data_IF_383282777863
#
_entry.id   IF_383282777863
#
_cell.length_a   1.000
_cell.length_b   1.000
_cell.length_c   1.000
_cell.angle_alpha   90.00
_cell.angle_beta   90.00
_cell.angle_gamma   90.00
#
_symmetry.space_group_name_H-M   'P 1'
#
loop_
_entity.id
_entity.type
_entity.pdbx_description
1 polymer ?
#
# COMPACT_ATOMS: atom_id res chain seq x y z
N UNK A 1 19.44 16.84 -1.82
CA UNK A 1 18.34 16.07 -2.43
C UNK A 1 17.10 15.20 -1.63
N UNK A 2 16.04 15.09 -2.13
CA UNK A 2 15.14 14.30 -1.10
C UNK A 2 15.02 12.95 -0.38
N UNK A 3 14.75 13.36 0.64
CA UNK A 3 14.60 12.03 1.74
C UNK A 3 12.82 11.66 1.65
N UNK A 4 13.18 10.35 1.56
CA UNK A 4 11.67 9.45 1.77
C UNK A 4 11.68 8.47 2.75
N UNK A 5 10.16 8.60 3.40
CA UNK A 5 10.05 7.75 4.07
C UNK A 5 8.58 7.54 4.10
N UNK A 6 8.50 6.06 4.00
CA UNK A 6 6.98 5.52 4.90
C UNK A 6 6.73 5.17 5.98
N UNK A 7 5.83 5.65 6.76
CA UNK A 7 4.96 5.40 7.86
C UNK A 7 4.15 5.03 8.41
N UNK A 8 3.67 4.10 9.29
CA UNK A 8 2.42 3.88 9.22
C UNK A 8 1.45 4.21 9.72
N UNK A 9 0.08 3.86 9.12
CA UNK A 9 -0.95 5.01 9.13
C UNK A 9 -1.30 5.51 10.51
N UNK A 10 -1.36 6.98 10.61
CA UNK A 10 -1.75 8.04 11.43
C UNK A 10 -0.75 8.96 11.80
N UNK A 11 -1.29 10.21 11.44
CA UNK A 11 -0.20 11.59 11.86
C UNK A 11 0.72 11.61 12.90
N UNK A 12 0.30 10.56 14.04
CA UNK A 12 1.46 10.56 14.93
C UNK A 12 2.55 9.71 14.79
N UNK A 13 2.30 9.06 13.97
CA UNK A 13 3.79 8.34 12.95
C UNK A 13 4.25 9.31 12.36
N UNK A 14 3.81 9.88 11.09
CA UNK A 14 4.58 10.94 10.41
C UNK A 14 5.22 11.83 11.81
N UNK A 15 4.40 12.52 12.71
CA UNK A 15 5.52 13.41 13.41
C UNK A 15 6.46 12.78 14.22
N UNK A 16 6.27 11.18 14.64
CA UNK A 16 7.61 10.93 15.44
C UNK A 16 8.94 10.81 14.60
N UNK A 17 8.27 10.17 13.09
CA UNK A 17 9.09 10.60 11.76
C UNK A 17 10.02 11.35 11.99
N UNK A 18 9.34 12.60 11.81
CA UNK A 18 9.61 13.96 11.20
C UNK A 18 10.32 14.74 12.24
N UNK A 19 10.11 14.39 13.28
CA UNK A 19 10.45 15.01 14.59
C UNK A 19 12.16 14.38 14.13
N UNK A 20 12.37 13.20 14.18
CA UNK A 20 13.57 12.46 14.39
C UNK A 20 14.15 13.06 12.73
N UNK A 21 13.79 13.08 11.52
CA UNK A 21 14.66 13.50 10.93
C UNK A 21 14.90 14.98 10.91
N UNK A 22 13.99 15.62 11.79
CA UNK A 22 14.25 17.49 12.02
C UNK A 22 15.82 17.45 12.92
N UNK A 23 15.78 16.32 13.94
CA UNK A 23 16.56 16.17 14.83
C UNK A 23 18.22 15.74 14.09
N UNK A 24 17.89 15.31 12.69
CA UNK A 24 19.48 14.83 11.73
C UNK A 24 19.59 16.28 11.16
N UNK A 25 19.22 17.13 10.89
CA UNK A 25 19.52 18.38 10.20
C UNK A 25 18.60 18.12 9.09
N UNK A 26 17.09 17.40 8.79
CA UNK A 26 16.23 17.59 7.30
C UNK A 26 15.33 19.08 7.87
N UNK A 27 14.66 19.37 6.48
CA UNK A 27 13.44 20.21 6.35
C UNK A 27 12.52 19.46 5.91
N UNK A 28 10.88 19.81 6.66
CA UNK A 28 10.20 19.28 6.58
C UNK A 28 9.48 19.74 5.08
N UNK A 29 9.66 19.09 3.69
CA UNK A 29 9.05 19.05 2.47
C UNK A 29 7.23 19.12 2.30
N UNK A 30 7.34 18.03 2.74
CA UNK A 30 6.04 17.09 2.96
C UNK A 30 5.62 16.34 3.13
N UNK A 31 4.71 16.10 4.16
CA UNK A 31 3.72 14.72 4.78
C UNK A 31 2.40 14.55 4.17
N UNK A 32 1.81 13.41 3.74
CA UNK A 32 0.42 13.28 3.34
C UNK A 32 0.19 12.00 3.37
N UNK A 33 -0.83 11.92 4.01
CA UNK A 33 -1.87 10.25 3.47
C UNK A 33 -3.01 10.49 2.87
N UNK A 34 -3.07 9.85 1.92
CA UNK A 34 -4.07 8.90 1.19
C UNK A 34 -5.48 10.30 1.73
N UNK A 35 -5.79 9.91 2.63
CA UNK A 35 -7.14 10.43 3.40
C UNK A 35 -7.26 11.69 3.36
N UNK A 36 -6.78 12.32 2.51
CA UNK A 36 -7.54 14.00 2.56
C UNK A 36 -6.40 14.48 3.13
N UNK A 37 -5.11 14.06 4.08
CA UNK A 37 -4.08 14.90 5.00
C UNK A 37 -3.02 15.21 4.54
N UNK A 38 -2.53 16.54 4.74
CA UNK A 38 -1.64 16.80 3.86
C UNK A 38 -0.75 18.06 5.07
N UNK A 39 1.09 18.00 5.53
CA UNK A 39 1.25 19.19 6.25
C UNK A 39 2.64 19.62 5.63
N UNK A 40 2.34 20.59 4.78
CA UNK A 40 3.43 21.61 4.23
C UNK A 40 4.15 22.36 5.17
N UNK A 41 4.46 22.19 6.10
CA UNK A 41 5.68 22.93 7.01
C UNK A 41 5.80 22.13 8.65
N UNK A 42 6.65 22.67 9.60
CA UNK A 42 6.82 22.21 10.31
C UNK A 42 6.27 22.94 11.75
N UNK A 43 5.67 24.39 11.49
CA UNK A 43 5.51 24.78 12.54
C UNK A 43 3.95 23.59 13.25
N UNK A 44 3.49 22.97 13.06
CA UNK A 44 2.51 22.11 13.08
C UNK A 44 2.53 20.70 12.74
N UNK A 45 2.83 19.74 13.70
CA UNK A 45 3.45 18.78 13.47
C UNK A 45 1.34 17.63 13.38
N UNK A 46 1.04 17.99 12.47
CA UNK A 46 -0.67 17.75 12.38
C UNK A 46 -1.08 18.06 10.96
N UNK A 47 -2.16 17.26 10.57
CA UNK A 47 -3.15 17.68 9.37
C UNK A 47 -3.21 19.52 9.06
N UNK A 48 -2.81 19.93 8.02
CA UNK A 48 -3.02 21.59 7.91
C UNK A 48 -4.07 22.00 6.48
N UNK A 49 -5.41 21.73 6.32
CA UNK A 49 -5.90 21.59 5.13
C UNK A 49 -5.83 23.38 4.74
N UNK A 50 -5.91 24.22 5.47
CA UNK A 50 -5.25 25.64 5.27
C UNK A 50 -4.27 26.03 4.83
N UNK A 51 -3.37 25.71 5.16
CA UNK A 51 -1.99 26.01 4.32
C UNK A 51 -1.66 25.24 3.38
N UNK A 52 -2.02 23.96 3.29
CA UNK A 52 -2.29 23.00 1.99
C UNK A 52 -2.97 23.84 0.84
N UNK A 53 -3.99 24.19 1.14
CA UNK A 53 -4.93 25.19 -0.04
C UNK A 53 -4.30 26.48 -0.30
N UNK A 54 -3.87 27.13 0.71
CA UNK A 54 -2.58 28.33 0.17
C UNK A 54 -1.74 27.85 -0.57
N UNK A 55 -0.52 26.96 -0.20
CA UNK A 55 0.23 26.73 -1.18
C UNK A 55 -0.03 26.23 -2.82
N UNK A 56 -1.47 24.91 -2.40
CA UNK A 56 -2.16 24.87 -4.11
C UNK A 56 -2.65 26.11 -4.63
N UNK A 57 -3.30 27.27 -4.25
CA UNK A 57 -3.62 28.32 -4.79
C UNK A 57 -2.49 29.14 -5.74
N UNK A 58 -1.50 29.18 -4.43
CA UNK A 58 0.08 29.71 -5.22
C UNK A 58 0.91 28.96 -6.50
N UNK A 59 0.52 27.89 -6.23
CA UNK A 59 1.12 26.97 -7.57
C UNK A 59 -0.18 27.42 -8.35
N UNK A 60 -1.75 27.42 -8.40
CA UNK A 60 -2.19 27.37 -9.54
C UNK A 60 -2.15 28.90 -9.84
N UNK A 61 -1.85 30.06 -9.70
CA UNK A 61 -1.83 31.65 -9.84
C UNK A 61 -0.42 31.70 -10.70
N UNK A 62 1.04 30.65 -10.20
CA UNK A 62 2.03 30.39 -10.83
C UNK A 62 1.84 29.92 -12.44
N UNK A 63 0.89 28.75 -12.12
CA UNK A 63 0.76 28.23 -13.31
C UNK A 63 0.16 29.06 -14.40
N UNK A 64 -1.16 29.69 -13.93
CA UNK A 64 -1.54 30.64 -14.75
C UNK A 64 -1.00 31.98 -15.49
N UNK A 65 -0.48 32.25 -14.44
CA UNK A 65 0.65 33.42 -15.19
C UNK A 65 1.87 32.83 -16.25
N UNK A 66 1.74 31.62 -16.38
CA UNK A 66 2.74 31.40 -17.50
C UNK A 66 1.66 30.49 -18.32
N UNK A 67 0.41 31.03 -18.22
CA UNK A 67 -0.22 30.38 -19.63
C UNK A 67 -0.56 28.66 -19.31
N UNK A 68 -0.53 28.27 -18.14
CA UNK A 68 -0.65 27.26 -18.09
C UNK A 68 -1.90 26.76 -17.21
N UNK A 69 -2.71 25.77 -17.34
CA UNK A 69 -3.73 25.13 -16.40
C UNK A 69 -2.99 24.15 -15.44
N UNK A 70 -3.31 23.71 -13.80
CA UNK A 70 -3.22 23.06 -13.15
C UNK A 70 -3.46 21.59 -13.72
N UNK A 71 -4.33 21.15 -14.47
CA UNK A 71 -4.38 19.84 -15.07
C UNK A 71 -2.82 19.71 -16.41
N UNK A 72 -2.70 20.70 -17.41
CA UNK A 72 -1.45 20.70 -17.79
C UNK A 72 -0.37 20.38 -17.41
N UNK A 73 0.05 21.01 -15.89
CA UNK A 73 0.84 20.97 -15.11
C UNK A 73 0.97 19.22 -14.09
N UNK A 74 -0.19 18.65 -14.20
CA UNK A 74 -0.23 17.60 -14.11
C UNK A 74 -0.36 16.19 -14.73
N UNK A 75 -0.24 16.59 -16.25
CA UNK A 75 -0.25 15.62 -17.22
C UNK A 75 1.19 15.97 -17.79
N UNK A 76 1.59 17.38 -17.35
CA UNK A 76 3.50 17.26 -17.62
C UNK A 76 3.98 16.32 -16.50
N UNK A 77 3.62 15.90 -15.20
CA UNK A 77 4.47 15.06 -14.16
C UNK A 77 3.88 13.70 -14.44
N UNK A 78 2.53 13.80 -15.22
CA UNK A 78 2.31 11.84 -15.84
C UNK A 78 3.40 11.80 -16.95
N UNK A 79 3.56 12.39 -17.64
CA UNK A 79 4.36 12.35 -19.02
C UNK A 79 6.28 11.81 -18.38
N UNK A 80 6.27 12.82 -16.82
CA UNK A 80 7.56 12.82 -16.41
C UNK A 80 7.94 11.43 -15.52
N UNK A 81 7.17 11.25 -15.04
CA UNK A 81 7.25 10.38 -13.41
C UNK A 81 6.16 8.92 -14.10
N UNK A 82 5.49 8.92 -15.07
CA UNK A 82 4.68 7.86 -15.17
C UNK A 82 3.04 8.22 -15.05
N UNK A 83 1.92 7.40 -15.10
CA UNK A 83 0.52 7.44 -14.52
C UNK A 83 0.58 6.92 -13.48
N UNK A 84 -0.14 7.13 -12.46
CA UNK A 84 -0.51 6.60 -10.81
C UNK A 84 -2.44 7.13 -11.13
N UNK A 85 -3.09 5.89 -10.49
CA UNK A 85 -4.05 5.61 -10.46
C UNK A 85 -4.29 4.58 -9.16
N UNK A 86 -5.15 5.17 -8.83
CA UNK A 86 -5.28 4.57 -7.42
C UNK A 86 -7.37 3.86 -6.99
N UNK A 87 -7.45 3.13 -6.29
CA UNK A 87 -8.87 2.41 -5.98
C UNK A 87 -8.86 2.01 -4.42
N UNK A 88 -9.10 2.89 -3.64
CA UNK A 88 -9.29 2.74 -2.34
C UNK A 88 -10.76 2.24 -1.46
N UNK A 89 -10.99 1.18 -1.20
CA UNK A 89 -12.51 0.87 -0.65
C UNK A 89 -12.30 -0.08 0.12
N UNK A 90 -13.59 -0.62 0.64
CA UNK A 90 -13.94 -1.83 1.54
C UNK A 90 -14.81 -2.77 1.29
N UNK A 91 -14.99 -3.57 2.31
CA UNK A 91 -16.00 -4.30 2.54
C UNK A 91 -16.66 -4.26 4.04
N UNK A 92 -17.49 -4.69 3.89
CA UNK A 92 -18.28 -4.63 5.35
C UNK A 92 -18.26 -5.87 6.11
N UNK A 93 -17.77 -6.51 7.24
CA UNK A 93 -17.51 -7.48 7.53
C UNK A 93 -17.87 -7.68 9.11
N UNK A 94 -19.10 -7.72 9.34
CA UNK A 94 -19.32 -7.58 10.56
C UNK A 94 -19.39 -8.75 11.61
N UNK A 95 -18.30 -9.90 10.86
CA UNK A 95 -18.26 -11.07 11.67
C UNK A 95 -16.69 -11.38 12.20
N UNK A 96 -15.92 -10.95 13.29
CA UNK A 96 -14.65 -10.47 13.15
C UNK A 96 -13.70 -12.17 12.90
N UNK A 97 -14.83 -13.36 13.57
CA UNK A 97 -13.95 -14.65 13.37
C UNK A 97 -14.00 -15.25 11.45
N UNK A 98 -15.14 -14.18 10.59
CA UNK A 98 -15.00 -14.39 9.32
C UNK A 98 -13.96 -13.54 8.79
N UNK A 99 -13.83 -12.69 9.29
CA UNK A 99 -11.95 -11.12 9.33
C UNK A 99 -11.84 -11.95 9.17
N UNK A 100 -10.73 -12.56 10.35
CA UNK A 100 -9.70 -13.52 10.57
C UNK A 100 -9.62 -14.81 9.73
N UNK A 101 -10.29 -15.55 9.66
CA UNK A 101 -10.76 -16.35 8.26
C UNK A 101 -10.08 -15.85 7.21
N UNK A 102 -10.42 -14.61 6.09
CA UNK A 102 -10.52 -14.36 5.32
C UNK A 102 -8.96 -14.03 5.15
N UNK A 103 -7.86 -13.51 6.60
CA UNK A 103 -6.44 -12.67 6.13
C UNK A 103 -5.62 -13.97 6.23
N UNK A 104 -5.93 -15.32 7.81
CA UNK A 104 -5.88 -16.55 7.50
C UNK A 104 -5.77 -17.33 6.44
N UNK A 105 -6.64 -17.42 5.48
CA UNK A 105 -6.59 -17.84 4.30
C UNK A 105 -5.65 -17.44 2.92
N UNK A 106 -5.35 -16.35 3.07
CA UNK A 106 -4.44 -15.28 2.46
C UNK A 106 -3.08 -15.44 2.87
N UNK A 107 -2.74 -15.86 4.57
CA UNK A 107 -1.55 -15.89 4.97
C UNK A 107 -1.24 -17.68 4.75
N UNK A 108 -2.13 -18.51 4.89
CA UNK A 108 -1.66 -19.95 5.49
C UNK A 108 -2.61 -20.62 4.03
N UNK A 109 -3.62 -19.96 3.39
CA UNK A 109 -4.39 -21.33 2.25
C UNK A 109 -3.28 -22.36 1.32
N UNK A 110 -3.86 -23.19 1.06
CA UNK A 110 -3.24 -24.38 0.58
C UNK A 110 -3.50 -24.39 -1.08
N UNK A 111 -4.79 -24.13 -1.22
CA UNK A 111 -5.07 -24.31 -2.70
C UNK A 111 -6.20 -23.18 -3.03
N UNK A 112 -5.62 -22.68 -4.32
CA UNK A 112 -7.03 -21.62 -4.92
C UNK A 112 -6.83 -22.33 -6.34
N UNK A 113 -7.61 -22.42 -7.10
CA UNK A 113 -7.62 -22.65 -8.79
C UNK A 113 -7.13 -21.63 -9.43
N UNK A 114 -6.23 -22.15 -9.90
CA UNK A 114 -4.99 -21.27 -10.91
C UNK A 114 -4.20 -19.94 -10.09
N UNK A 115 -4.12 -20.54 -8.68
CA UNK A 115 -4.19 -19.18 -7.83
C UNK A 115 -2.16 -19.81 -7.41
N UNK A 116 -0.99 -19.75 -8.04
CA UNK A 116 0.43 -20.20 -7.43
C UNK A 116 0.90 -19.40 -5.76
N UNK A 117 1.08 -20.66 -5.01
CA UNK A 117 1.11 -19.81 -3.46
C UNK A 117 3.15 -19.47 -3.23
N UNK A 118 3.03 -19.22 -2.19
CA UNK A 118 4.44 -19.17 -1.50
C UNK A 118 4.23 -20.86 -1.19
N UNK A 119 5.54 -21.04 -0.42
CA UNK A 119 5.73 -22.27 0.76
C UNK A 119 6.79 -21.38 1.52
N UNK A 120 6.72 -20.64 2.47
CA UNK A 120 8.21 -19.72 3.95
C UNK A 120 7.93 -20.82 4.94
N UNK A 121 8.39 -21.65 5.10
CA UNK A 121 8.58 -22.18 6.16
C UNK A 121 9.34 -21.93 7.42
N UNK A 122 8.90 -21.12 8.42
CA UNK A 122 9.46 -20.37 9.93
C UNK A 122 10.56 -21.31 10.57
N UNK A 123 11.14 -21.60 10.23
CA UNK A 123 12.17 -22.89 10.77
C UNK A 123 11.95 -22.75 13.09
N UNK A 124 11.68 -21.49 13.45
CA UNK A 124 11.37 -21.22 14.87
C UNK A 124 10.30 -21.65 15.16
N UNK A 125 8.90 -21.24 14.49
CA UNK A 125 7.59 -21.28 14.92
C UNK A 125 7.12 -22.78 13.91
N UNK A 126 7.59 -22.99 13.05
CA UNK A 126 7.08 -24.38 12.28
C UNK A 126 5.97 -24.08 11.36
N UNK A 127 5.28 -22.63 11.53
CA UNK A 127 4.85 -22.23 10.33
C UNK A 127 5.17 -22.25 8.68
N UNK A 128 3.55 -22.39 8.37
CA UNK A 128 4.66 -22.53 6.58
C UNK A 128 3.39 -20.86 5.89
N UNK A 129 4.27 -20.23 5.63
CA UNK A 129 3.57 -19.04 4.83
C UNK A 129 2.80 -19.17 3.36
N UNK A 130 2.27 -19.25 3.09
CA UNK A 130 1.57 -19.60 1.72
C UNK A 130 0.88 -17.93 0.82
N UNK A 131 1.79 -17.26 0.54
CA UNK A 131 0.65 -15.91 -0.13
C UNK A 131 0.84 -16.38 -1.13
N UNK A 132 -0.26 -15.55 -1.85
CA UNK A 132 -0.39 -15.71 -3.27
C UNK A 132 1.09 -15.10 -4.12
N UNK A 133 1.39 -15.73 -4.99
CA UNK A 133 2.18 -15.22 -6.05
C UNK A 133 2.02 -14.54 -7.43
N UNK A 134 0.62 -14.35 -7.13
CA UNK A 134 0.27 -13.39 -8.35
C UNK A 134 -0.88 -12.74 -7.71
N UNK A 135 -1.72 -11.35 -8.51
CA UNK A 135 -2.75 -10.97 -7.94
C UNK A 135 -3.45 -10.20 -9.37
N UNK A 136 -4.66 -10.69 -9.88
CA UNK A 136 -4.89 -10.63 -11.09
C UNK A 136 -4.36 -10.91 -11.97
N UNK A 137 -3.55 -12.08 -11.93
CA UNK A 137 -2.47 -12.42 -12.90
C UNK A 137 -1.36 -12.11 -12.94
N UNK A 138 -1.11 -10.86 -12.42
CA UNK A 138 0.60 -10.17 -11.97
C UNK A 138 1.40 -10.27 -11.18
N UNK A 139 2.65 -10.91 -11.29
CA UNK A 139 3.52 -11.55 -10.16
C UNK A 139 3.90 -10.35 -9.26
N UNK A 140 3.77 -10.79 -8.00
CA UNK A 140 3.99 -10.58 -6.94
C UNK A 140 5.43 -10.36 -6.52
N UNK A 141 6.12 -9.25 -6.22
CA UNK A 141 7.19 -8.93 -6.41
C UNK A 141 7.91 -8.21 -5.01
N UNK A 142 7.04 -7.99 -4.09
CA UNK A 142 7.19 -8.04 -2.67
C UNK A 142 5.86 -8.51 -1.44
N UNK A 143 5.87 -8.75 -0.88
CA UNK A 143 5.20 -9.02 0.32
C UNK A 143 5.89 -8.29 1.78
N UNK A 144 4.77 -7.70 2.38
CA UNK A 144 5.13 -7.29 4.07
C UNK A 144 3.95 -7.86 4.55
N UNK A 145 3.91 -8.21 5.90
CA UNK A 145 2.60 -8.56 6.70
C UNK A 145 3.16 -8.32 7.95
N UNK A 146 2.84 -7.20 8.76
CA UNK A 146 2.60 -6.52 9.58
C UNK A 146 2.04 -7.32 10.99
N UNK A 147 1.07 -8.22 10.83
CA UNK A 147 0.62 -9.32 11.82
C UNK A 147 1.83 -10.11 12.58
N UNK A 148 1.95 -10.79 11.30
CA UNK A 148 2.87 -11.91 11.73
C UNK A 148 4.22 -11.37 10.99
N UNK A 149 4.92 -10.27 11.50
CA UNK A 149 6.35 -9.74 10.97
C UNK A 149 6.48 -10.41 9.74
N UNK A 150 6.55 -10.35 8.88
CA UNK A 150 6.94 -10.62 7.48
C UNK A 150 7.14 -9.71 7.02
N UNK A 151 8.63 -9.60 6.05
CA UNK A 151 9.12 -9.03 4.94
C UNK A 151 9.93 -9.44 3.94
N UNK A 152 9.68 -9.57 2.37
CA UNK A 152 10.21 -10.52 1.42
C UNK A 152 10.17 -9.29 0.42
N UNK A 153 11.19 -9.10 -0.40
CA UNK A 153 11.64 -8.32 -1.15
C UNK A 153 11.86 -8.95 -2.60
N UNK A 154 11.88 -8.83 -4.22
CA UNK A 154 11.88 -9.79 -5.28
C UNK A 154 11.47 -11.20 -5.06
N UNK A 155 9.99 -11.02 -4.40
CA UNK A 155 9.15 -12.79 -4.14
C UNK A 155 9.46 -13.97 -5.70
N UNK A 156 9.08 -12.82 -6.89
CA UNK A 156 8.83 -13.55 -7.99
C UNK A 156 10.36 -14.03 -9.00
N UNK A 157 11.45 -13.65 -7.78
CA UNK A 157 13.11 -14.03 -8.34
C UNK A 157 13.52 -14.99 -7.13
N UNK A 158 12.30 -15.10 -6.26
CA UNK A 158 13.30 -15.98 -4.90
C UNK A 158 12.75 -17.49 -5.05
N UNK A 159 13.05 -18.49 -4.78
CA UNK A 159 12.21 -19.79 -4.87
C UNK A 159 10.53 -19.71 -4.22
N UNK A 160 10.02 -19.96 -4.89
CA UNK A 160 8.55 -19.79 -4.35
C UNK A 160 8.39 -21.00 -2.92
N UNK A 161 9.39 -22.31 -2.54
CA UNK A 161 9.59 -22.67 -1.31
C UNK A 161 10.85 -22.15 -0.49
N UNK A 162 10.98 -21.68 0.85
CA UNK A 162 12.02 -21.27 1.57
C UNK A 162 11.74 -21.54 2.73
N UNK A 163 13.10 -22.04 3.37
CA UNK A 163 13.09 -21.94 4.70
C UNK A 163 13.84 -20.44 5.42
N UNK A 164 13.13 -19.90 6.28
CA UNK A 164 12.99 -18.78 6.92
C UNK A 164 13.63 -19.11 8.34
N UNK A 165 14.81 -18.83 8.64
CA UNK A 165 15.58 -18.87 10.07
C UNK A 165 15.14 -17.38 10.71
N UNK A 166 15.18 -17.55 12.23
CA UNK A 166 14.59 -16.41 12.82
C UNK A 166 15.19 -15.50 12.85
N UNK A 167 14.88 -14.22 13.10
CA UNK A 167 15.81 -12.70 13.06
C UNK A 167 15.39 -12.47 11.05
N UNK A 168 15.36 -13.65 10.07
CA UNK A 168 15.19 -13.49 8.58
C UNK A 168 14.03 -12.63 8.68
N UNK A 169 13.87 -12.46 7.15
CA UNK A 169 12.50 -11.58 6.62
C UNK A 169 11.58 -10.54 7.41
N UNK A 170 12.60 -9.44 8.43
CA UNK A 170 11.88 -9.43 9.46
C UNK A 170 11.40 -7.83 8.56
N UNK A 171 10.27 -6.91 8.57
CA UNK A 171 9.54 -5.94 8.45
C UNK A 171 10.30 -4.41 8.95
N UNK A 172 11.10 -3.92 8.24
CA UNK A 172 11.29 -2.78 9.05
C UNK A 172 10.16 -2.09 10.04
N UNK A 173 9.18 -1.72 9.46
CA UNK A 173 7.97 -1.38 10.47
C UNK A 173 7.71 -2.08 12.27
N UNK A 174 7.75 -1.34 12.73
CA UNK A 174 6.80 -2.66 14.24
C UNK A 174 5.81 -3.44 13.59
N UNK A 175 5.79 -4.93 14.24
CA UNK A 175 3.91 -5.18 13.94
C UNK A 175 2.69 -5.26 14.73
N UNK A 176 2.23 -5.48 13.63
CA UNK A 176 0.68 -4.49 14.35
C UNK A 176 -0.34 -5.64 14.89
N UNK A 177 -1.12 -5.18 15.72
CA UNK A 177 -1.77 -6.11 16.48
C UNK A 177 -3.06 -6.26 15.62
N UNK A 178 -3.52 -5.75 14.41
CA UNK A 178 -4.65 -5.77 13.67
C UNK A 178 -3.84 -6.44 12.18
N UNK A 179 -4.88 -6.60 11.79
CA UNK A 179 -4.25 -7.10 10.15
C UNK A 179 -4.01 -5.94 9.45
N UNK A 180 -2.80 -6.39 8.70
CA UNK A 180 -2.21 -5.83 7.96
C UNK A 180 -1.36 -6.19 6.58
N UNK A 181 -1.76 -6.55 5.60
CA UNK A 181 -0.76 -7.00 4.58
C UNK A 181 -0.67 -5.93 3.30
N UNK A 182 0.58 -6.02 2.55
CA UNK A 182 1.02 -4.95 1.50
C UNK A 182 1.39 -6.12 0.70
N UNK A 183 1.09 -5.97 -0.58
CA UNK A 183 2.07 -6.23 -1.92
C UNK A 183 2.00 -5.78 -2.89
N UNK A 184 3.32 -5.49 -3.58
CA UNK A 184 4.09 -5.20 -4.76
C UNK A 184 3.87 -6.14 -6.20
N UNK A 185 3.29 -5.60 -7.32
CA UNK A 185 3.08 -6.86 -8.46
C UNK A 185 3.91 -5.80 -9.15
N UNK A 186 4.51 -6.61 -10.29
CA UNK A 186 5.17 -6.69 -11.26
C UNK A 186 4.60 -5.72 -12.24
N UNK A 187 3.30 -5.49 -12.34
CA UNK A 187 2.63 -4.46 -13.62
C UNK A 187 3.09 -3.11 -12.73
N UNK A 188 3.57 -2.84 -11.55
CA UNK A 188 3.62 -1.36 -10.62
C UNK A 188 2.90 -1.64 -9.86
N UNK A 189 1.60 -2.27 -9.56
CA UNK A 189 0.51 -2.04 -8.30
C UNK A 189 1.30 -2.38 -6.86
N UNK A 190 0.24 -1.99 -6.47
CA UNK A 190 1.00 -1.70 -4.80
C UNK A 190 -0.53 -1.67 -4.11
N UNK A 191 -1.12 -2.54 -3.40
CA UNK A 191 -2.12 -3.21 -2.33
C UNK A 191 -1.65 -3.28 -0.81
N UNK A 192 -2.00 -2.83 -0.18
CA UNK A 192 -2.13 -2.84 1.28
C UNK A 192 -3.58 -2.63 1.07
N UNK A 193 -3.90 -4.27 2.09
CA UNK A 193 -5.20 -4.52 2.93
C UNK A 193 -5.13 -4.98 4.47
N UNK A 194 -6.04 -4.10 5.65
CA UNK A 194 -5.97 -3.71 6.14
C UNK A 194 -7.27 -4.36 7.44
N UNK A 195 -7.59 -4.49 8.81
CA UNK A 195 -8.57 -4.27 9.06
C UNK A 195 -8.46 -2.77 9.86
N UNK A 196 -10.00 -2.64 9.82
CA UNK A 196 -10.27 -1.30 10.61
C UNK A 196 -10.66 -1.27 12.13
N UNK A 197 -10.19 -0.12 12.83
CA UNK A 197 -10.50 -0.12 14.34
C UNK A 197 -10.93 -0.27 14.83
N UNK A 198 -12.08 0.88 14.21
CA UNK A 198 -13.32 1.46 14.56
C UNK A 198 -14.53 1.08 14.10
N UNK A 199 -14.48 0.30 13.19
CA UNK A 199 -15.32 -0.17 12.25
C UNK A 199 -15.28 -1.52 11.98
N UNK A 200 -16.45 -2.23 11.52
CA UNK A 200 -16.06 -3.43 11.30
C UNK A 200 -15.88 -3.91 9.49
N UNK A 201 -14.81 -3.45 9.31
CA UNK A 201 -13.91 -3.02 7.63
C UNK A 201 -13.14 -3.47 7.53
N UNK A 202 -13.36 -4.48 6.30
CA UNK A 202 -12.27 -4.74 6.01
C UNK A 202 -11.61 -3.49 4.75
N UNK A 203 -10.60 -3.10 4.76
CA UNK A 203 -10.11 -1.99 3.98
C UNK A 203 -8.74 -2.05 3.32
N UNK A 204 -9.17 -1.85 1.66
CA UNK A 204 -7.93 -1.95 0.84
C UNK A 204 -7.72 -0.68 0.02
N UNK A 205 -6.27 -0.52 0.27
CA UNK A 205 -5.93 0.66 -0.74
C UNK A 205 -4.97 0.01 -1.74
N UNK A 206 -5.34 0.33 -3.25
CA UNK A 206 -4.92 -0.27 -4.50
C UNK A 206 -4.04 0.92 -5.06
N UNK A 207 -3.34 0.66 -5.46
CA UNK A 207 -2.52 1.98 -6.91
C UNK A 207 -1.73 1.21 -7.78
N UNK A 208 -1.74 1.52 -8.58
CA UNK A 208 -0.97 1.38 -10.09
C UNK A 208 -0.33 2.41 -10.71
N UNK A 209 0.98 2.00 -10.49
CA UNK A 209 1.89 2.94 -11.81
C UNK A 209 2.29 2.35 -12.67
N UNK A 210 1.88 3.36 -13.79
CA UNK A 210 2.28 2.65 -15.29
C UNK A 210 3.36 3.90 -15.72
N UNK A 211 4.69 2.67 -15.75
CA UNK A 211 5.96 3.80 -16.84
C UNK A 211 5.80 4.32 -17.85
N UNK A 212 4.62 3.31 -18.83
CA UNK A 212 5.18 3.33 -20.31
C UNK A 212 4.02 4.93 -21.12
N UNK A 213 3.91 5.59 -19.40
CA UNK A 213 2.83 6.79 -20.50
C UNK A 213 1.48 6.24 -21.20
N UNK A 214 0.59 5.10 -20.96
CA UNK A 214 -0.11 4.57 -21.22
C UNK A 214 -1.67 4.90 -19.94
N UNK A 215 -2.15 6.01 -19.68
CA UNK A 215 -3.22 5.94 -18.40
C UNK A 215 -4.13 5.07 -18.99
N UNK A 216 -4.63 4.66 -20.31
CA UNK A 216 -5.53 3.56 -20.06
C UNK A 216 -5.12 2.52 -19.58
N UNK A 217 -4.03 1.91 -19.92
CA UNK A 217 -3.50 0.38 -19.49
C UNK A 217 -2.83 0.86 -18.17
N UNK A 218 -2.92 1.80 -17.50
CA UNK A 218 -3.28 1.92 -16.05
C UNK A 218 -4.65 1.87 -15.16
N UNK A 219 -5.78 2.20 -15.73
CA UNK A 219 -6.88 2.06 -15.64
C UNK A 219 -7.23 0.81 -15.96
N UNK A 220 -6.74 0.22 -16.77
CA UNK A 220 -7.35 -1.36 -17.22
C UNK A 220 -7.04 -2.21 -16.24
N UNK A 221 -5.51 -2.20 -15.63
CA UNK A 221 -4.65 -2.73 -15.06
C UNK A 221 -5.43 -2.96 -13.36
N UNK A 222 -5.47 -1.50 -12.85
CA UNK A 222 -6.45 -1.04 -11.77
C UNK A 222 -7.26 -1.86 -11.44
N UNK A 223 -8.41 -1.76 -12.54
CA UNK A 223 -9.55 -2.51 -12.46
C UNK A 223 -9.32 -3.94 -12.31
N UNK A 224 -8.45 -4.80 -13.34
CA UNK A 224 -8.27 -5.97 -12.76
C UNK A 224 -7.27 -6.59 -11.36
N UNK A 225 -6.53 -5.58 -11.33
CA UNK A 225 -6.36 -6.03 -9.54
C UNK A 225 -7.62 -5.78 -8.58
N UNK A 226 -8.59 -4.67 -8.64
CA UNK A 226 -9.39 -4.42 -7.96
C UNK A 226 -10.36 -5.88 -8.18
N UNK A 227 -10.54 -6.40 -9.61
CA UNK A 227 -11.78 -6.87 -8.82
C UNK A 227 -10.73 -8.24 -8.57
N UNK A 228 -9.97 -8.52 -8.60
CA UNK A 228 -8.67 -9.74 -8.05
C UNK A 228 -9.43 -9.57 -6.23
N UNK A 229 -8.78 -8.45 -5.58
CA UNK A 229 -9.06 -8.10 -4.21
C UNK A 229 -10.26 -8.77 -4.02
N UNK A 230 -11.06 -8.49 -4.73
CA UNK A 230 -12.48 -8.89 -4.32
C UNK A 230 -12.88 -11.04 -4.86
N UNK A 231 -12.57 -11.31 -5.46
CA UNK A 231 -12.67 -12.71 -6.43
C UNK A 231 -11.32 -13.59 -5.70
N UNK A 232 -10.15 -13.60 -5.11
CA UNK A 232 -8.95 -14.21 -5.38
C UNK A 232 -8.51 -13.78 -3.51
N UNK A 233 -8.31 -13.01 -3.16
CA UNK A 233 -8.24 -12.31 -1.80
C UNK A 233 -9.38 -12.82 -0.55
N UNK A 234 -9.76 -11.63 -1.26
CA UNK A 234 -11.37 -11.48 -0.22
C UNK A 234 -12.71 -12.66 -0.23
N UNK A 235 -12.77 -13.39 -1.58
CA UNK A 235 -13.60 -14.03 -2.22
C UNK A 235 -15.28 -13.74 -1.60
N UNK A 236 -15.36 -12.51 -1.82
CA UNK A 236 -16.39 -11.75 -1.34
C UNK A 236 -17.92 -12.00 -1.62
N UNK A 237 -18.21 -12.86 -2.89
CA UNK A 237 -19.20 -13.58 -3.26
C UNK A 237 -19.21 -14.59 -2.19
N UNK A 238 -18.24 -15.92 -2.12
CA UNK A 238 -18.30 -16.78 -1.08
C UNK A 238 -18.76 -16.20 0.49
N UNK A 239 -17.79 -15.42 0.88
CA UNK A 239 -18.35 -14.93 2.06
C UNK A 239 -19.23 -13.62 2.22
N UNK A 240 -20.34 -13.83 0.97
CA UNK A 240 -21.23 -12.50 0.94
C UNK A 240 -21.11 -11.39 1.78
N UNK A 241 -20.12 -10.53 1.22
CA UNK A 241 -19.56 -9.36 1.35
C UNK A 241 -20.03 -8.03 0.50
#
# INVERSE_FOLDING_TARGET
GFYYADTLTGFKWMANELEALQNQGYFIGLGYEEAIGYMIHDHVLDKDGVTALAVFVQLAARLHAKGQTVGDYLESLYAKYGYYTSANSYFLCPDPVKMDQIFLRIRYGTAEPGIERSEYRRTHTGDVLRYPLTIGGFPVSYIRDLTVGFEMRDVDKQAASLDIAEGECLPQFPVSSSHMITFETRNGGRLTMRTSGTEPKLKYYLEVRNSSNDRTKAAQDLNTMSQAVAAELVHAKEDRL
#
